data_IF_127721114235
#
_entry.id   IF_127721114235
#
_cell.length_a   1.000
_cell.length_b   1.000
_cell.length_c   1.000
_cell.angle_alpha   90.00
_cell.angle_beta   90.00
_cell.angle_gamma   90.00
#
_symmetry.space_group_name_H-M   'P 1'
#
loop_
_entity.id
_entity.type
_entity.pdbx_description
1 polymer ?
#
# COMPACT_ATOMS: atom_id res chain seq x y z
N UNK A 1 2.64 -28.88 -5.54
CA UNK A 1 2.34 -27.55 -4.76
C UNK A 1 3.02 -27.05 -6.00
N UNK A 2 2.57 -25.53 -6.44
CA UNK A 2 3.83 -24.74 -7.16
C UNK A 2 4.59 -24.03 -5.93
N UNK A 3 5.98 -24.08 -5.75
CA UNK A 3 6.49 -22.91 -4.73
C UNK A 3 6.48 -21.78 -4.79
N UNK A 4 5.95 -20.87 -3.30
CA UNK A 4 6.11 -19.71 -3.94
C UNK A 4 7.07 -18.60 -4.46
N UNK A 5 7.03 -17.58 -5.17
CA UNK A 5 8.18 -16.92 -5.14
C UNK A 5 9.12 -16.14 -3.75
N UNK A 6 10.25 -16.39 -3.45
CA UNK A 6 10.76 -15.77 -2.35
C UNK A 6 10.58 -14.45 -1.96
N UNK A 7 10.63 -13.81 -3.10
CA UNK A 7 10.64 -12.04 -3.23
C UNK A 7 8.90 -11.78 -2.85
N UNK A 8 8.25 -12.61 -3.31
CA UNK A 8 6.41 -12.03 -2.81
C UNK A 8 6.33 -13.01 -1.87
N UNK A 9 6.56 -14.13 -1.20
CA UNK A 9 6.64 -14.27 0.43
C UNK A 9 7.07 -12.62 1.50
N UNK A 10 8.14 -12.63 0.81
CA UNK A 10 8.56 -11.77 1.96
C UNK A 10 8.23 -10.28 1.55
N UNK A 11 7.51 -9.61 0.36
CA UNK A 11 6.88 -8.70 0.08
C UNK A 11 5.38 -8.66 1.08
N UNK A 12 4.57 -9.83 1.02
CA UNK A 12 3.43 -9.97 1.78
C UNK A 12 3.60 -10.10 3.12
N UNK A 13 4.73 -10.65 4.33
CA UNK A 13 5.57 -10.54 5.05
C UNK A 13 5.84 -9.24 5.59
N UNK A 14 6.50 -8.06 5.01
CA UNK A 14 6.80 -6.63 5.24
C UNK A 14 5.18 -6.29 5.06
N UNK A 15 4.44 -6.39 4.24
CA UNK A 15 3.33 -5.24 3.62
C UNK A 15 2.63 -5.37 5.09
N UNK A 16 2.17 -6.42 5.35
CA UNK A 16 1.34 -7.00 6.50
C UNK A 16 2.07 -6.47 7.98
N UNK A 17 3.36 -6.79 8.10
CA UNK A 17 4.05 -5.78 9.37
C UNK A 17 3.99 -4.11 9.42
N UNK A 18 3.86 -3.40 8.26
CA UNK A 18 3.38 -1.85 7.74
C UNK A 18 2.19 -1.85 7.88
N UNK A 19 1.33 -2.72 7.15
CA UNK A 19 -0.11 -2.82 7.67
C UNK A 19 -0.59 -2.84 9.08
N UNK A 20 0.23 -3.63 10.05
CA UNK A 20 -0.41 -3.30 11.27
C UNK A 20 0.16 -2.48 12.37
N UNK A 21 1.66 -1.92 11.72
CA UNK A 21 2.38 -0.84 12.29
C UNK A 21 1.12 0.91 12.41
N UNK A 22 1.02 0.81 11.09
CA UNK A 22 0.20 2.25 10.72
C UNK A 22 -1.49 1.84 11.09
N UNK A 23 -1.79 1.15 11.80
CA UNK A 23 -3.01 0.43 12.11
C UNK A 23 -3.75 0.70 11.10
N UNK A 24 -3.63 -0.10 10.12
CA UNK A 24 -4.52 -0.68 8.40
C UNK A 24 -4.95 -1.73 8.80
N UNK A 25 -5.37 -2.17 9.78
CA UNK A 25 -6.06 -3.53 10.46
C UNK A 25 -7.73 -3.63 9.79
N UNK A 26 -7.78 -2.61 9.78
CA UNK A 26 -9.55 -2.69 9.08
C UNK A 26 -9.53 -2.72 7.71
N UNK A 27 -8.28 -2.43 7.01
CA UNK A 27 -8.66 -3.06 5.20
C UNK A 27 -8.21 -4.65 5.07
N UNK A 28 -9.36 -5.08 4.69
CA UNK A 28 -8.88 -6.58 3.87
C UNK A 28 -8.06 -6.46 2.66
N UNK A 29 -6.87 -6.98 3.01
CA UNK A 29 -5.71 -6.54 2.06
C UNK A 29 -5.68 -8.09 1.28
N UNK A 30 -5.60 -8.06 -0.19
CA UNK A 30 -5.37 -9.48 -0.97
C UNK A 30 -4.06 -8.74 -1.71
N UNK A 31 -3.25 -10.02 -2.18
CA UNK A 31 -1.85 -9.95 -2.83
C UNK A 31 -1.86 -10.84 -4.36
N UNK A 32 -1.49 -10.19 -5.07
CA UNK A 32 -1.09 -10.71 -5.98
C UNK A 32 0.48 -10.77 -6.71
N UNK A 33 0.86 -11.91 -7.46
CA UNK A 33 2.20 -11.97 -7.79
C UNK A 33 1.56 -11.78 -9.54
N UNK A 34 1.78 -10.31 -10.11
CA UNK A 34 1.61 -10.74 -11.95
C UNK A 34 2.71 -9.30 -12.46
N UNK A 35 2.39 -9.35 -13.70
CA UNK A 35 3.44 -8.88 -14.46
C UNK A 35 2.31 -7.05 -14.24
N UNK A 36 3.64 -6.30 -14.29
CA UNK A 36 3.25 -4.93 -14.17
C UNK A 36 4.24 -4.20 -15.65
N UNK A 37 3.67 -3.32 -15.72
CA UNK A 37 4.33 -3.01 -17.17
C UNK A 37 5.34 -1.48 -16.71
N UNK A 38 5.05 -0.67 -15.83
CA UNK A 38 6.07 0.20 -15.08
C UNK A 38 6.58 0.21 -14.26
N UNK A 39 5.65 -0.71 -13.09
CA UNK A 39 6.00 -0.31 -11.77
C UNK A 39 6.77 -1.50 -11.13
N UNK A 40 7.18 -1.29 -10.12
CA UNK A 40 7.76 -2.59 -9.29
C UNK A 40 6.51 -3.21 -8.24
N UNK A 41 6.05 -2.30 -7.95
CA UNK A 41 4.50 -2.78 -7.24
C UNK A 41 3.33 -2.21 -7.30
N UNK A 42 2.37 -2.08 -7.07
CA UNK A 42 1.21 -1.34 -7.18
C UNK A 42 0.14 -1.52 -6.20
N UNK A 43 -0.56 -0.80 -5.95
CA UNK A 43 -1.98 -0.73 -4.63
C UNK A 43 -3.16 -0.35 -5.57
N UNK A 44 -4.24 -0.82 -5.59
CA UNK A 44 -5.58 -0.70 -6.03
C UNK A 44 -6.97 -0.87 -4.32
N UNK A 45 -7.93 0.33 -4.78
CA UNK A 45 -7.90 0.39 -3.10
C UNK A 45 -9.60 0.68 -3.58
N UNK A 46 -10.81 0.18 -3.02
CA UNK A 46 -12.05 0.53 -2.72
C UNK A 46 -11.97 1.13 -1.63
N UNK A 47 -12.22 2.22 -0.76
CA UNK A 47 -12.28 2.75 0.04
C UNK A 47 -13.67 2.57 0.93
N UNK A 48 -14.54 2.10 0.25
CA UNK A 48 -15.86 2.16 0.70
C UNK A 48 -15.95 0.60 1.53
N UNK A 49 -15.48 -0.50 0.69
CA UNK A 49 -15.65 -1.46 1.26
C UNK A 49 -14.60 -2.14 1.89
N UNK A 50 -13.47 -0.74 2.36
CA UNK A 50 -12.03 -1.13 3.14
C UNK A 50 -11.13 -2.40 2.20
N UNK A 51 -11.05 -2.44 0.96
CA UNK A 51 -10.53 -3.21 0.14
C UNK A 51 -9.90 -3.23 -0.21
N UNK A 52 -7.97 -3.56 -0.21
CA UNK A 52 -7.12 -3.37 -0.70
C UNK A 52 -6.30 -4.41 -1.56
N UNK A 53 -5.64 -4.25 -2.80
CA UNK A 53 -5.58 -5.66 -3.67
C UNK A 53 -4.22 -4.99 -4.17
N UNK A 54 -3.04 -5.23 -3.31
CA UNK A 54 -1.54 -4.89 -3.73
C UNK A 54 -1.18 -6.37 -4.29
N UNK A 55 0.12 -5.79 -5.68
CA UNK A 55 0.22 -6.25 -6.65
C UNK A 55 2.17 -5.99 -6.28
N UNK A 56 3.04 -6.63 -6.50
CA UNK A 56 4.22 -7.39 -6.47
C UNK A 56 4.65 -7.32 -8.52
N UNK A 57 5.32 -6.85 -8.96
CA UNK A 57 5.53 -7.18 -10.48
C UNK A 57 6.28 -8.35 -10.43
N UNK A 58 5.91 -9.26 -11.33
CA UNK A 58 6.28 -10.70 -11.69
C UNK A 58 7.61 -10.80 -12.55
N UNK A 59 7.74 -9.25 -13.36
CA UNK A 59 8.54 -9.06 -14.60
C UNK A 59 8.72 -7.71 -14.14
N UNK A 60 10.52 -7.69 -13.41
CA UNK A 60 10.58 -6.26 -13.27
C UNK A 60 11.22 -5.80 -14.57
N UNK A 61 10.75 -4.30 -15.13
CA UNK A 61 11.69 -3.49 -15.78
C UNK A 61 13.08 -3.24 -15.51
N UNK A 62 13.84 -3.49 -16.84
CA UNK A 62 15.01 -3.12 -16.42
C UNK A 62 15.44 -2.33 -15.59
N UNK A 63 15.09 -0.79 -15.92
CA UNK A 63 15.37 0.16 -14.81
C UNK A 63 15.37 0.02 -13.32
N UNK A 64 14.80 -1.01 -12.45
CA UNK A 64 14.56 -1.63 -11.59
C UNK A 64 15.51 -3.07 -11.07
N UNK A 65 16.13 -3.37 -11.88
CA UNK A 65 17.19 -4.22 -12.04
C UNK A 65 19.01 -3.83 -11.66
N UNK A 66 19.68 -4.78 -10.84
CA UNK A 66 19.18 -5.88 -10.30
C UNK A 66 18.70 -5.88 -9.09
N UNK A 67 18.86 -4.73 -8.53
CA UNK A 67 18.08 -4.52 -6.98
C UNK A 67 16.63 -4.33 -6.76
N UNK A 68 16.17 -5.77 -5.97
CA UNK A 68 14.93 -5.98 -5.85
C UNK A 68 14.70 -5.42 -4.06
N UNK A 69 14.72 -4.45 -3.65
CA UNK A 69 14.29 -4.04 -2.21
C UNK A 69 12.92 -3.96 -1.96
N UNK A 70 12.29 -5.37 -1.79
CA UNK A 70 11.22 -5.98 -1.66
C UNK A 70 10.44 -5.03 -0.33
N UNK A 71 11.37 -4.91 1.01
CA UNK A 71 11.10 -4.45 2.06
C UNK A 71 10.43 -2.80 1.85
N UNK A 72 11.84 -2.08 1.12
CA UNK A 72 11.15 -0.56 0.78
C UNK A 72 10.04 -0.56 -0.11
N UNK A 73 9.75 -1.52 -1.06
CA UNK A 73 8.21 -1.60 -1.58
C UNK A 73 7.43 -1.70 -1.31
N UNK A 74 7.40 -3.10 -0.36
CA UNK A 74 6.32 -3.35 0.40
C UNK A 74 5.75 -1.66 1.62
N UNK A 75 6.86 -1.23 2.30
CA UNK A 75 6.72 0.07 2.74
C UNK A 75 6.36 0.93 1.76
N UNK A 76 6.46 1.07 1.30
CA UNK A 76 5.88 2.28 -0.05
C UNK A 76 4.29 2.40 -0.23
N UNK A 77 4.25 0.77 -0.45
CA UNK A 77 2.79 0.58 -0.66
C UNK A 77 1.70 0.39 0.35
N UNK A 78 2.49 0.40 1.49
CA UNK A 78 1.65 0.49 2.81
C UNK A 78 1.56 2.10 3.17
N UNK A 79 2.09 2.66 2.84
CA UNK A 79 2.09 4.50 2.93
C UNK A 79 0.86 4.76 1.74
N UNK A 80 1.24 3.92 0.69
CA UNK A 80 -0.07 4.62 -0.49
C UNK A 80 -1.48 4.17 0.18
N UNK A 81 -1.30 2.74 0.89
CA UNK A 81 -2.69 2.36 1.32
C UNK A 81 -3.09 3.52 2.60
N UNK A 82 -2.10 4.10 3.64
CA UNK A 82 -2.43 4.79 4.37
C UNK A 82 -2.75 6.39 3.82
N UNK A 83 -2.29 6.59 2.94
CA UNK A 83 -2.70 8.06 2.19
C UNK A 83 -4.06 7.80 1.16
N UNK A 84 -4.60 6.69 0.97
CA UNK A 84 -5.37 6.46 0.09
C UNK A 84 -6.65 7.46 0.18
N UNK A 85 -7.35 7.33 1.61
CA UNK A 85 -8.20 8.29 1.90
C UNK A 85 -8.51 9.58 1.50
N UNK A 86 -7.44 10.08 1.87
CA UNK A 86 -6.78 11.71 1.20
C UNK A 86 -6.76 11.78 -0.23
N UNK A 87 -6.20 10.84 -0.86
CA UNK A 87 -6.02 10.72 -2.22
C UNK A 87 -7.43 10.96 -3.14
N UNK A 88 -8.60 9.81 -2.09
CA UNK A 88 -9.75 9.81 -2.39
C UNK A 88 -10.38 11.09 -2.93
N UNK A 89 -10.36 11.52 -1.35
CA UNK A 89 -11.20 12.90 -1.28
C UNK A 89 -10.06 14.14 -2.22
N UNK A 90 -9.29 14.03 -2.88
CA UNK A 90 -8.41 14.64 -3.37
C UNK A 90 -9.09 14.72 -4.97
N UNK A 91 -9.64 13.41 -5.28
CA UNK A 91 -9.83 13.19 -6.43
C UNK A 91 -11.26 13.34 -7.00
N UNK A 92 -12.11 13.52 -5.83
CA UNK A 92 -13.86 13.76 -5.76
C UNK A 92 -13.72 15.65 -6.04
N UNK A 93 -15.11 15.87 -6.64
CA UNK A 93 -15.12 16.86 -7.46
C UNK A 93 -15.87 17.89 -5.89
N UNK A 94 -16.41 17.08 -5.26
CA UNK A 94 -17.47 17.70 -4.22
C UNK A 94 -16.83 17.85 -2.71
N UNK A 95 -15.69 17.19 -2.43
CA UNK A 95 -15.36 17.25 -1.30
C UNK A 95 -15.23 18.18 -0.57
N UNK A 96 -15.29 19.06 0.16
CA UNK A 96 -14.83 20.04 1.69
C UNK A 96 -13.45 19.78 1.81
N UNK A 97 -13.35 21.37 2.81
CA UNK A 97 -12.33 21.25 3.17
C UNK A 97 -12.14 20.36 4.47
N UNK A 98 -13.43 20.54 5.16
CA UNK A 98 -13.46 19.50 6.61
C UNK A 98 -12.72 17.96 5.98
N UNK A 99 -13.13 17.59 4.94
CA UNK A 99 -12.96 15.94 4.85
C UNK A 99 -12.27 15.61 5.15
N UNK A 100 -10.47 17.31 3.35
CA UNK A 100 -9.72 16.80 3.83
C UNK A 100 -8.93 16.88 5.03
N UNK A 101 -9.19 18.24 5.56
CA UNK A 101 -8.56 18.05 7.24
C UNK A 101 -8.87 16.86 8.03
N UNK A 102 -10.00 16.33 8.27
CA UNK A 102 -10.27 14.89 8.43
C UNK A 102 -9.03 13.63 8.57
N UNK A 103 -9.00 13.83 6.97
CA UNK A 103 -8.25 12.09 6.16
C UNK A 103 -6.97 12.76 6.54
N UNK A 104 -6.25 14.36 6.87
CA UNK A 104 -5.23 14.31 7.48
C UNK A 104 -4.75 14.29 8.66
N UNK A 105 -5.84 14.54 9.91
CA UNK A 105 -5.59 14.29 11.08
C UNK A 105 -5.75 13.22 11.35
N UNK A 106 -6.82 11.63 10.79
CA UNK A 106 -6.80 10.44 10.64
C UNK A 106 -4.87 10.10 10.37
N UNK A 107 -4.21 10.62 9.52
CA UNK A 107 -2.68 10.21 9.21
C UNK A 107 -1.88 10.47 10.55
N UNK A 108 -2.30 11.82 11.07
CA UNK A 108 -1.51 12.26 12.00
C UNK A 108 -1.46 11.67 12.74
N UNK A 109 -2.84 11.18 13.86
CA UNK A 109 -2.63 10.46 14.86
C UNK A 109 -1.92 8.99 14.47
N UNK A 110 -2.36 8.66 13.40
CA UNK A 110 -1.53 6.93 13.40
C UNK A 110 0.36 7.37 13.20
N UNK A 111 0.29 8.39 12.61
CA UNK A 111 1.66 8.61 13.01
C UNK A 111 2.30 8.98 13.87
N UNK A 112 1.65 10.03 15.01
CA UNK A 112 2.41 10.38 16.54
C UNK A 112 2.53 8.99 17.11
N UNK A 113 1.59 8.13 17.05
CA UNK A 113 1.74 6.57 17.57
C UNK A 113 2.85 5.59 17.53
N UNK A 114 3.64 5.91 16.07
CA UNK A 114 4.75 5.22 15.66
C UNK A 114 6.10 6.11 15.72
N UNK A 115 6.12 7.35 16.17
CA UNK A 115 7.36 8.64 16.42
C UNK A 115 7.28 8.51 17.92
N UNK A 116 6.71 8.06 19.27
CA UNK A 116 6.88 8.06 20.58
C UNK A 116 7.09 7.06 20.75
#
# INVERSE_FOLDING_TARGET
MVKENKDFTSFKKWFTHYQKLFGLTGYKVYFKYEPLEESFASITCTTGDMVATIRLNSKLPDKDKPFKDVKRSAKHEAIHLLLMRLENNARYRYSTSGEIYEAVEEIVFKLEDLIN
#
